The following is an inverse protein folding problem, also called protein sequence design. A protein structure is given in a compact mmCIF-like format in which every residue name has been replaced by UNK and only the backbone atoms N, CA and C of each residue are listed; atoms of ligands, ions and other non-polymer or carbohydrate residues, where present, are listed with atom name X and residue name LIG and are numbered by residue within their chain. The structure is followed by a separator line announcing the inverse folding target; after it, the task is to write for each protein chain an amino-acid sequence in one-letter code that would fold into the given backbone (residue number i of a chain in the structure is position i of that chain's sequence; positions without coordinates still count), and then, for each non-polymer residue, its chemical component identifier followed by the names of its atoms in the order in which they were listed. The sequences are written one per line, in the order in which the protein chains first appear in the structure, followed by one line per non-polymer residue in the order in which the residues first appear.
data_IF_756368441271
#
_entry.id   IF_756368441271
#
_cell.length_a   1.000
_cell.length_b   1.000
_cell.length_c   1.000
_cell.angle_alpha   90.00
_cell.angle_beta   90.00
_cell.angle_gamma   90.00
#
_symmetry.space_group_name_H-M   'P 1'
#
loop_
_entity.id
_entity.type
_entity.pdbx_description
1 polymer ?
#
# COMPACT_ATOMS: atom_id res chain seq x y z
N UNK A 1 58.21 31.20 -12.16
CA UNK A 1 57.70 31.77 -10.65
C UNK A 1 56.62 31.33 -10.71
N UNK A 2 56.31 30.38 -9.99
CA UNK A 2 54.85 30.39 -9.70
C UNK A 2 54.17 30.53 -8.63
N UNK A 3 53.14 31.51 -8.61
CA UNK A 3 52.11 31.89 -7.81
C UNK A 3 50.99 31.16 -7.25
N UNK A 4 50.70 30.01 -6.11
CA UNK A 4 49.62 29.22 -6.05
C UNK A 4 48.79 30.25 -5.05
N UNK A 5 47.91 30.42 -5.92
CA UNK A 5 46.34 31.22 -5.17
C UNK A 5 45.33 29.82 -4.48
N UNK A 6 45.31 30.41 -3.39
CA UNK A 6 45.01 29.56 -2.12
C UNK A 6 43.82 30.47 -1.64
N UNK A 7 42.34 30.07 -2.76
CA UNK A 7 40.89 30.42 -1.69
C UNK A 7 40.38 29.39 -1.30
N UNK A 8 40.30 29.98 -0.09
CA UNK A 8 39.44 29.10 1.43
C UNK A 8 38.07 29.56 0.87
N UNK A 9 37.21 28.46 0.49
CA UNK A 9 35.86 28.33 0.56
C UNK A 9 35.49 27.63 2.08
N UNK A 10 34.72 28.36 3.21
CA UNK A 10 34.54 28.15 4.27
C UNK A 10 32.84 27.46 3.93
N UNK A 11 32.51 26.62 4.97
CA UNK A 11 31.67 25.81 4.88
C UNK A 11 30.66 26.69 5.56
N UNK A 12 29.32 26.62 4.86
CA UNK A 12 28.27 26.99 5.77
C UNK A 12 27.31 25.67 5.75
N UNK A 13 27.20 25.11 6.61
CA UNK A 13 25.95 23.90 6.99
C UNK A 13 24.75 24.91 7.69
N UNK A 14 24.31 25.21 7.30
CA UNK A 14 22.70 25.56 7.39
C UNK A 14 21.59 24.68 7.74
N UNK A 15 21.49 24.30 8.79
CA UNK A 15 20.93 23.52 9.70
C UNK A 15 19.12 23.99 9.28
N UNK A 16 18.17 23.68 8.89
CA UNK A 16 16.28 23.80 8.37
C UNK A 16 15.92 22.80 9.12
N UNK A 17 16.27 21.72 10.39
CA UNK A 17 14.96 21.10 10.86
C UNK A 17 13.98 21.62 11.53
N UNK A 18 12.80 22.40 11.17
CA UNK A 18 12.02 23.18 12.21
C UNK A 18 10.77 23.38 11.72
N UNK A 19 10.53 22.70 10.61
CA UNK A 19 8.93 23.06 9.75
C UNK A 19 8.11 21.72 9.39
N UNK A 20 7.99 20.52 10.32
CA UNK A 20 7.18 19.60 9.92
C UNK A 20 6.63 19.23 11.16
N UNK A 21 6.44 19.93 12.25
CA UNK A 21 6.18 19.78 13.37
C UNK A 21 4.45 20.61 14.02
N UNK A 22 3.87 21.32 13.20
CA UNK A 22 2.63 21.79 13.22
C UNK A 22 1.38 21.19 12.43
N UNK A 23 1.70 19.99 11.53
CA UNK A 23 -0.16 19.52 11.07
C UNK A 23 -0.44 18.28 11.63
N UNK A 24 0.58 18.08 12.98
CA UNK A 24 -0.08 16.25 13.58
C UNK A 24 -0.90 16.98 14.64
N UNK A 25 -1.05 18.72 15.23
CA UNK A 25 -2.17 19.01 16.71
C UNK A 25 -3.54 18.60 15.99
N UNK A 26 -4.03 19.61 15.17
CA UNK A 26 -5.14 19.92 14.33
C UNK A 26 -6.38 19.04 14.03
N UNK A 27 -5.86 17.03 14.48
CA UNK A 27 -6.89 16.29 14.03
C UNK A 27 -7.10 15.33 14.98
N UNK A 28 -6.88 15.84 16.15
CA UNK A 28 -7.19 14.78 17.83
C UNK A 28 -8.55 15.63 18.23
N UNK A 29 -8.70 16.79 18.09
CA UNK A 29 -9.95 17.29 19.17
C UNK A 29 -11.40 17.76 18.23
N UNK A 30 -11.45 16.97 17.00
CA UNK A 30 -12.99 17.02 16.69
C UNK A 30 -13.56 15.85 16.04
N UNK A 31 -14.04 15.02 17.41
CA UNK A 31 -15.25 14.05 17.08
C UNK A 31 -15.72 14.00 18.95
N UNK A 32 -16.15 15.22 19.41
CA UNK A 32 -16.90 15.31 20.40
C UNK A 32 -18.15 13.99 20.05
N UNK A 33 -18.58 12.97 20.64
CA UNK A 33 -19.81 12.18 19.87
C UNK A 33 -21.10 13.14 20.57
N UNK A 34 -21.56 12.69 19.51
CA UNK A 34 -22.93 13.69 19.61
C UNK A 34 -23.95 11.74 19.85
N UNK A 35 -24.23 12.35 21.74
CA UNK A 35 -25.50 11.11 21.54
C UNK A 35 -27.10 11.68 21.27
N UNK A 36 -27.47 11.11 19.85
CA UNK A 36 -28.62 11.34 19.61
C UNK A 36 -29.70 11.14 20.76
N UNK A 37 -30.02 11.99 21.38
CA UNK A 37 -31.40 11.82 22.65
C UNK A 37 -33.03 11.70 22.19
N UNK A 38 -34.02 11.10 21.72
CA UNK A 38 -34.49 11.04 21.02
C UNK A 38 -35.91 11.15 22.67
N UNK A 39 -36.82 11.79 22.32
CA UNK A 39 -37.66 12.64 23.48
C UNK A 39 -38.77 11.62 22.78
N UNK A 40 -39.35 10.99 24.35
CA UNK A 40 -40.48 9.87 24.03
C UNK A 40 -41.63 11.31 24.40
N UNK A 41 -42.45 11.56 23.53
CA UNK A 41 -43.96 12.23 24.13
C UNK A 41 -45.18 11.29 23.41
N UNK A 42 -46.24 10.24 24.37
CA UNK A 42 -46.88 9.65 23.45
C UNK A 42 -48.02 10.63 22.92
N UNK A 43 -48.61 9.45 21.82
CA UNK A 43 -50.27 10.23 21.52
C UNK A 43 -50.34 9.66 20.04
N UNK A 44 -51.61 8.50 20.51
CA UNK A 44 -52.69 8.15 19.20
C UNK A 44 -52.47 7.07 18.39
N UNK A 45 -53.34 6.42 18.64
CA UNK A 45 -52.80 5.35 17.44
C UNK A 45 -54.32 5.53 16.21
N UNK A 46 -53.77 5.34 15.26
CA UNK A 46 -54.60 5.57 13.92
C UNK A 46 -54.95 4.42 13.73
N UNK A 47 -56.33 3.89 13.11
CA UNK A 47 -56.46 2.50 12.84
C UNK A 47 -55.75 1.86 11.57
N UNK A 48 -55.98 0.24 11.54
CA UNK A 48 -55.08 -0.27 10.52
C UNK A 48 -55.91 -0.68 9.35
N UNK A 49 -55.27 0.24 8.48
CA UNK A 49 -55.56 -0.25 6.91
C UNK A 49 -54.43 0.51 6.09
N UNK A 50 -54.00 -0.43 5.65
CA UNK A 50 -52.83 -0.24 4.58
C UNK A 50 -51.41 -1.33 4.66
N UNK A 51 -50.89 -1.99 4.02
CA UNK A 51 -49.87 -2.97 3.78
C UNK A 51 -48.86 -1.69 3.19
N UNK A 52 -47.99 -2.20 4.39
CA UNK A 52 -46.37 -1.91 4.13
C UNK A 52 -45.49 -2.97 4.91
N UNK A 53 -45.53 -4.31 4.85
CA UNK A 53 -44.56 -5.02 5.33
C UNK A 53 -43.32 -4.10 6.44
N UNK A 54 -43.02 -3.63 6.93
CA UNK A 54 -41.88 -3.25 7.93
C UNK A 54 -40.40 -4.08 7.63
N UNK A 55 -39.88 -3.94 7.01
CA UNK A 55 -38.27 -4.58 6.81
C UNK A 55 -38.14 -6.10 7.55
N UNK A 56 -38.65 -7.09 7.58
CA UNK A 56 -38.44 -7.68 8.67
C UNK A 56 -36.92 -8.17 8.92
N UNK A 57 -36.77 -8.57 10.45
CA UNK A 57 -35.63 -8.51 11.04
C UNK A 57 -34.58 -9.31 10.33
N UNK A 58 -34.78 -10.07 9.09
CA UNK A 58 -34.38 -10.86 8.51
C UNK A 58 -33.66 -10.21 7.61
N UNK A 59 -33.83 -8.96 7.20
CA UNK A 59 -32.52 -8.31 6.04
C UNK A 59 -31.83 -7.45 7.01
N UNK A 60 -31.22 -7.65 8.13
CA UNK A 60 -30.23 -7.01 8.77
C UNK A 60 -29.29 -8.05 9.21
N UNK A 61 -29.46 -9.51 8.99
CA UNK A 61 -28.20 -10.71 9.00
C UNK A 61 -27.45 -10.51 7.74
N UNK A 62 -27.86 -9.92 6.99
CA UNK A 62 -26.88 -9.84 5.83
C UNK A 62 -25.60 -8.80 6.02
N UNK A 63 -25.00 -8.00 6.63
CA UNK A 63 -24.29 -7.09 7.05
C UNK A 63 -22.88 -7.77 7.90
N UNK A 64 -23.02 -9.21 7.65
CA UNK A 64 -21.73 -9.71 7.72
C UNK A 64 -20.57 -8.86 7.90
N UNK A 65 -20.49 -8.32 9.49
CA UNK A 65 -19.57 -7.37 10.02
C UNK A 65 -18.31 -8.32 9.91
N UNK A 66 -17.20 -8.30 9.23
CA UNK A 66 -15.95 -8.68 9.13
C UNK A 66 -15.30 -9.09 10.94
N UNK A 67 -15.03 -10.16 10.80
CA UNK A 67 -14.98 -10.54 12.62
C UNK A 67 -13.82 -9.35 12.83
N UNK A 68 -14.07 -8.64 14.26
CA UNK A 68 -12.93 -8.04 14.53
C UNK A 68 -11.38 -8.09 13.92
N UNK A 69 -11.15 -9.37 14.69
CA UNK A 69 -9.69 -9.71 14.81
C UNK A 69 -9.01 -10.50 12.86
N UNK A 70 -9.94 -10.73 12.32
CA UNK A 70 -10.18 -10.40 10.51
C UNK A 70 -9.32 -8.84 10.17
N UNK A 71 -10.04 -8.44 10.51
CA UNK A 71 -10.21 -6.87 10.26
C UNK A 71 -8.69 -6.50 10.72
N UNK A 72 -8.53 -6.73 11.79
CA UNK A 72 -7.15 -6.34 12.17
C UNK A 72 -6.26 -6.76 11.41
N UNK A 73 -5.78 -8.18 11.36
CA UNK A 73 -4.84 -9.64 10.81
C UNK A 73 -4.61 -8.10 9.03
N UNK A 74 -5.65 -8.21 8.45
CA UNK A 74 -6.16 -7.80 7.23
C UNK A 74 -5.05 -6.12 7.41
N UNK A 75 -5.44 -5.64 8.01
CA UNK A 75 -4.83 -3.82 8.52
C UNK A 75 -3.24 -4.04 8.02
N UNK A 76 -2.56 -4.98 9.30
CA UNK A 76 -1.86 -5.21 9.83
C UNK A 76 -0.92 -5.74 8.23
N UNK A 77 -1.49 -6.71 7.57
CA UNK A 77 -0.92 -7.47 6.12
C UNK A 77 -0.67 -6.05 5.44
N UNK A 78 -1.85 -5.55 5.32
CA UNK A 78 -1.80 -4.07 4.34
C UNK A 78 -0.78 -3.07 4.63
N UNK A 79 -0.85 -2.99 5.94
CA UNK A 79 0.63 -2.57 6.21
C UNK A 79 1.92 -2.84 6.24
N UNK A 80 1.98 -3.82 6.05
CA UNK A 80 3.29 -4.34 5.61
C UNK A 80 3.27 -4.82 4.54
N UNK A 81 2.64 -5.12 3.65
CA UNK A 81 2.77 -5.02 2.07
C UNK A 81 3.13 -3.44 1.64
N UNK A 82 2.56 -2.39 1.99
CA UNK A 82 2.74 -0.94 2.08
C UNK A 82 4.40 -0.39 2.33
N UNK A 83 4.24 -1.14 3.54
CA UNK A 83 5.72 -0.68 3.90
C UNK A 83 6.88 -1.28 2.96
N UNK A 84 6.84 -2.40 3.02
CA UNK A 84 7.63 -3.10 1.93
C UNK A 84 8.02 -2.38 0.27
N UNK A 85 6.68 -1.96 -0.29
CA UNK A 85 6.92 -1.56 -1.54
C UNK A 85 7.24 -0.22 -1.52
N UNK A 86 6.81 1.07 -0.29
CA UNK A 86 7.76 1.98 -0.47
C UNK A 86 9.33 2.16 0.02
N UNK A 87 9.89 1.13 0.61
CA UNK A 87 10.71 1.10 1.59
C UNK A 87 11.59 0.83 0.95
N UNK A 88 11.61 -0.30 0.28
CA UNK A 88 12.89 -0.93 -0.96
C UNK A 88 13.04 -0.25 -2.15
N UNK A 89 13.59 0.01 -3.22
CA UNK A 89 13.42 0.21 -3.92
C UNK A 89 13.07 -0.14 -5.28
N UNK A 90 13.25 -1.81 -5.23
CA UNK A 90 12.82 -2.76 -5.54
C UNK A 90 12.26 -4.17 -4.98
N UNK A 91 11.06 -4.64 -5.09
CA UNK A 91 10.18 -5.71 -4.73
C UNK A 91 9.19 -6.87 -5.50
N UNK A 92 9.39 -7.81 -5.81
CA UNK A 92 9.51 -9.00 -6.39
C UNK A 92 8.75 -9.65 -4.36
N UNK A 93 6.99 -9.66 -5.34
CA UNK A 93 6.33 -10.84 -4.70
C UNK A 93 6.09 -12.03 -5.87
N UNK A 94 6.70 -13.10 -5.12
CA UNK A 94 6.78 -14.45 -5.78
C UNK A 94 6.57 -15.53 -5.57
N UNK A 95 6.42 -16.44 -6.36
CA UNK A 95 6.29 -18.24 -5.87
C UNK A 95 7.03 -18.79 -6.34
N UNK A 96 8.02 -20.10 -5.14
CA UNK A 96 8.94 -20.70 -5.80
C UNK A 96 9.01 -21.76 -6.63
N UNK A 97 8.02 -22.18 -7.11
CA UNK A 97 8.18 -22.82 -8.24
C UNK A 97 7.18 -22.21 -9.62
N UNK A 98 7.55 -20.95 -9.60
CA UNK A 98 6.62 -20.48 -10.65
C UNK A 98 7.75 -19.83 -11.38
N UNK A 99 7.63 -20.38 -12.64
CA UNK A 99 8.37 -19.43 -14.04
C UNK A 99 9.00 -18.63 -14.48
N UNK A 100 7.55 -17.71 -14.10
CA UNK A 100 7.77 -16.24 -14.61
C UNK A 100 7.95 -15.45 -13.57
N UNK A 101 8.25 -16.02 -12.78
CA UNK A 101 9.04 -15.10 -10.71
C UNK A 101 10.36 -15.47 -11.34
N UNK A 102 11.18 -17.00 -11.89
CA UNK A 102 12.68 -16.76 -12.19
C UNK A 102 12.77 -15.78 -13.25
N UNK A 103 11.81 -15.36 -14.60
CA UNK A 103 12.05 -14.83 -15.74
C UNK A 103 12.56 -13.31 -14.65
N UNK A 104 11.23 -12.99 -13.83
CA UNK A 104 11.24 -11.28 -12.97
C UNK A 104 12.69 -11.64 -12.23
N UNK A 105 12.83 -11.97 -11.61
CA UNK A 105 14.45 -12.02 -10.77
C UNK A 105 15.83 -12.36 -11.48
N UNK A 106 15.38 -12.81 -12.70
CA UNK A 106 16.80 -12.68 -13.38
C UNK A 106 16.69 -11.50 -14.23
N UNK A 107 15.94 -10.78 -15.13
CA UNK A 107 16.00 -9.66 -15.66
C UNK A 107 16.29 -8.52 -14.55
N UNK A 108 16.27 -8.69 -13.35
CA UNK A 108 16.61 -7.49 -12.47
C UNK A 108 17.76 -8.34 -11.95
N UNK A 109 17.91 -8.97 -11.57
CA UNK A 109 19.52 -9.58 -11.49
C UNK A 109 20.60 -9.08 -12.42
N UNK A 110 20.40 -9.13 -13.54
CA UNK A 110 21.00 -9.46 -14.50
C UNK A 110 21.44 -7.77 -15.12
N UNK A 111 20.69 -6.63 -13.79
CA UNK A 111 21.41 -5.15 -13.97
C UNK A 111 22.48 -4.78 -13.12
N UNK A 112 22.21 -6.10 -11.94
CA UNK A 112 23.03 -5.71 -10.82
C UNK A 112 22.55 -4.85 -9.62
N UNK A 113 21.35 -4.56 -9.91
CA UNK A 113 19.85 -3.87 -9.05
C UNK A 113 19.88 -5.17 -7.50
N UNK A 114 19.93 -4.47 -6.79
CA UNK A 114 19.40 -5.13 -5.07
C UNK A 114 17.93 -5.05 -5.51
N UNK A 115 17.76 -6.48 -5.02
CA UNK A 115 16.02 -6.57 -4.98
C UNK A 115 15.35 -7.30 -3.68
N UNK A 116 14.63 -6.87 -3.50
CA UNK A 116 13.65 -7.92 -1.89
C UNK A 116 12.81 -9.28 -2.78
N UNK A 117 12.97 -9.97 -2.33
CA UNK A 117 12.10 -10.90 -2.88
C UNK A 117 11.30 -11.82 -1.38
N UNK A 118 9.73 -11.53 -2.05
CA UNK A 118 8.78 -12.06 -1.13
C UNK A 118 8.25 -13.42 -1.43
N UNK A 119 8.28 -14.43 -0.80
CA UNK A 119 7.82 -16.16 -1.33
C UNK A 119 6.53 -16.02 -0.80
N UNK A 120 5.32 -16.41 -1.51
CA UNK A 120 4.24 -16.42 -1.29
C UNK A 120 3.73 -17.50 -1.03
N UNK A 121 4.27 -18.68 -1.05
CA UNK A 121 3.94 -19.90 -0.40
C UNK A 121 2.54 -20.42 0.41
N UNK A 122 1.82 -21.29 -0.40
CA UNK A 122 0.84 -20.90 0.95
C UNK A 122 -0.29 -20.01 1.62
N UNK A 123 0.23 -18.70 1.42
CA UNK A 123 -0.34 -17.47 1.72
C UNK A 123 -1.27 -16.82 0.73
N UNK A 124 -2.40 -17.15 0.91
CA UNK A 124 -4.08 -16.54 0.24
C UNK A 124 -4.24 -15.44 0.38
N UNK A 125 -3.87 -14.90 1.54
CA UNK A 125 -4.04 -13.37 1.99
C UNK A 125 -3.36 -12.53 1.47
N UNK A 126 -2.39 -12.95 1.94
CA UNK A 126 -0.90 -12.23 0.77
C UNK A 126 -1.54 -11.93 -0.76
N UNK A 127 -2.15 -13.29 -1.20
CA UNK A 127 -2.48 -13.03 -2.96
C UNK A 127 -3.37 -11.78 -3.08
N UNK A 128 -4.82 -12.12 -2.31
CA UNK A 128 -5.70 -11.38 -1.84
C UNK A 128 -5.83 -9.61 -1.80
N UNK A 129 -4.58 -9.57 -1.25
CA UNK A 129 -3.95 -8.12 -0.35
C UNK A 129 -2.79 -7.73 -1.73
N UNK A 130 -2.16 -8.08 -1.98
CA UNK A 130 -1.30 -7.53 -3.28
C UNK A 130 -2.49 -7.57 -4.61
N UNK A 131 -3.70 -8.25 -4.94
CA UNK A 131 -4.65 -8.28 -5.69
C UNK A 131 -5.35 -6.90 -5.35
N UNK A 132 -5.85 -6.51 -4.26
CA UNK A 132 -6.34 -5.40 -3.84
C UNK A 132 -5.43 -4.05 -4.16
N UNK A 133 -4.37 -4.26 -4.18
CA UNK A 133 -3.73 -2.92 -4.53
C UNK A 133 -3.21 -2.67 -5.78
N UNK A 134 -3.19 -4.06 -6.59
CA UNK A 134 -2.92 -4.09 -8.12
C UNK A 134 -4.13 -4.04 -8.96
N UNK A 135 -4.71 -4.65 -8.32
CA UNK A 135 -6.07 -5.08 -9.15
C UNK A 135 -5.52 -7.08 -10.48
N UNK A 136 -4.43 -7.41 -9.70
CA UNK A 136 -3.34 -8.42 -10.35
C UNK A 136 -3.52 -9.56 -9.16
N UNK A 137 -4.15 -10.70 -9.52
CA UNK A 137 -4.14 -12.14 -8.94
C UNK A 137 -2.41 -12.92 -9.37
N UNK A 138 -2.29 -12.80 -10.06
CA UNK A 138 -1.10 -13.25 -10.49
C UNK A 138 0.03 -13.20 -9.65
N UNK A 139 1.07 -13.79 -9.82
CA UNK A 139 2.48 -13.93 -9.63
C UNK A 139 3.43 -14.05 -10.85
N UNK A 140 4.65 -13.13 -10.72
CA UNK A 140 5.33 -12.49 -10.17
C UNK A 140 4.40 -10.84 -9.70
N UNK A 141 4.39 -9.98 -8.99
CA UNK A 141 3.88 -9.06 -9.46
C UNK A 141 5.68 -8.13 -8.47
N UNK A 142 5.85 -7.41 -9.74
CA UNK A 142 7.22 -6.10 -9.33
C UNK A 142 6.75 -5.17 -9.29
N UNK A 143 7.49 -4.22 -8.34
CA UNK A 143 7.28 -2.86 -7.92
C UNK A 143 8.55 -2.46 -7.54
N UNK A 144 8.97 -1.44 -8.38
CA UNK A 144 9.69 -0.77 -8.44
C UNK A 144 9.72 0.58 -8.13
N UNK A 145 10.43 1.77 -7.50
CA UNK A 145 10.12 2.82 -6.54
C UNK A 145 8.77 2.87 -6.18
N UNK A 146 8.34 2.09 -5.15
CA UNK A 146 7.22 2.21 -4.98
C UNK A 146 5.71 1.90 -5.99
N UNK A 147 6.02 1.96 -7.34
CA UNK A 147 5.02 1.73 -8.80
C UNK A 147 4.89 0.07 -8.86
N UNK A 148 3.82 -0.63 -9.13
CA UNK A 148 3.50 -1.69 -10.00
C UNK A 148 4.16 -1.43 -11.52
N UNK A 149 4.60 -2.07 -11.68
CA UNK A 149 5.40 -2.16 -13.36
C UNK A 149 4.86 -3.40 -14.29
N UNK A 150 4.18 -4.34 -13.56
CA UNK A 150 3.54 -5.50 -14.07
C UNK A 150 3.68 -7.03 -13.35
N UNK A 151 3.90 -7.93 -14.37
CA UNK A 151 4.36 -9.66 -14.05
C UNK A 151 6.10 -9.76 -14.52
N UNK A 152 5.83 -10.90 -14.84
CA UNK A 152 7.21 -11.17 -15.57
C UNK A 152 7.27 -11.20 -17.12
N UNK A 153 6.59 -11.28 -17.65
CA UNK A 153 6.25 -11.16 -18.79
C UNK A 153 6.71 -9.38 -19.18
N UNK A 154 6.07 -8.72 -18.36
CA UNK A 154 5.83 -7.08 -18.19
C UNK A 154 7.64 -6.81 -17.92
N UNK A 155 7.99 -7.32 -16.90
CA UNK A 155 9.39 -6.93 -16.52
C UNK A 155 10.86 -7.61 -17.65
N UNK A 156 10.02 -8.83 -18.42
CA UNK A 156 11.12 -8.91 -19.61
C UNK A 156 11.42 -7.99 -20.28
N UNK A 157 9.89 -7.08 -20.49
CA UNK A 157 9.77 -6.52 -22.19
C UNK A 157 10.33 -5.16 -21.69
N UNK A 158 10.25 -5.10 -20.36
CA UNK A 158 11.17 -3.23 -19.87
C UNK A 158 12.42 -3.85 -19.85
N UNK A 159 12.77 -5.08 -19.75
CA UNK A 159 14.62 -5.25 -19.82
C UNK A 159 14.80 -4.86 -20.88
N UNK A 160 13.88 -5.48 -22.31
CA UNK A 160 14.74 -5.36 -23.78
C UNK A 160 14.34 -4.31 -24.55
N UNK A 161 13.76 -3.49 -23.44
CA UNK A 161 13.69 -2.01 -24.13
C UNK A 161 14.25 -1.03 -23.56
N UNK A 162 15.28 -1.50 -22.63
CA UNK A 162 16.14 -0.50 -21.61
C UNK A 162 15.12 -0.13 -20.91
N UNK A 163 13.68 0.19 -20.65
CA UNK A 163 13.36 0.91 -19.34
C UNK A 163 13.17 0.52 -18.00
N UNK A 164 13.82 -0.95 -17.68
CA UNK A 164 13.42 -1.20 -16.49
C UNK A 164 15.21 -1.48 -16.08
N UNK A 165 16.25 -0.74 -16.41
CA UNK A 165 17.30 -0.21 -16.16
C UNK A 165 17.52 1.22 -15.82
N UNK A 166 16.14 2.13 -16.43
CA UNK A 166 16.22 3.58 -16.19
C UNK A 166 15.43 3.64 -15.15
N UNK A 167 14.06 2.33 -14.73
CA UNK A 167 12.96 2.85 -13.71
C UNK A 167 14.43 2.16 -12.37
N UNK A 168 14.68 1.40 -12.33
CA UNK A 168 15.72 1.00 -11.10
C UNK A 168 16.87 2.14 -10.65
N UNK A 169 17.62 2.76 -11.71
CA UNK A 169 18.46 3.24 -11.23
C UNK A 169 17.79 4.90 -10.41
N UNK A 170 16.39 5.26 -11.47
CA UNK A 170 15.61 6.31 -10.67
C UNK A 170 15.19 6.16 -9.32
N UNK A 171 14.68 4.69 -8.81
CA UNK A 171 15.16 4.38 -7.74
C UNK A 171 15.50 4.51 -6.68
N UNK A 172 16.93 3.99 -7.18
CA UNK A 172 18.17 4.20 -6.20
C UNK A 172 18.45 2.37 -5.84
N UNK A 173 17.92 1.75 -6.81
CA UNK A 173 18.22 0.27 -6.34
C UNK A 173 19.78 -0.56 -6.50
N UNK A 174 20.64 0.40 -6.64
CA UNK A 174 22.02 -0.24 -6.98
C UNK A 174 22.68 0.40 -5.51
#
# INVERSE_FOLDING_TARGET
MYTKGQGEMRISRKFGSMFLSALILALFLSNHGHAFIVKGSGGMIPDNRGMASSPSFQSLRNLELERPQQLFFKQELMGFLHREIISNPCVIFSKTTCPFCTVAKAAISMTGAKMIVHELDGSNDMKNSLSQITGVRTVPQVFIGGQFIGGGQDTQQKAQSGQLLALLTKAGAF
#
